data_IF_932926394152
#
_entry.id   IF_932926394152
#
_cell.length_a   1.000
_cell.length_b   1.000
_cell.length_c   1.000
_cell.angle_alpha   90.00
_cell.angle_beta   90.00
_cell.angle_gamma   90.00
#
_symmetry.space_group_name_H-M   'P 1'
#
loop_
_entity.id
_entity.type
_entity.pdbx_description
1 polymer ?
#
# COMPACT_ATOMS: atom_id res chain seq x y z
N UNK A 1 16.14 21.78 -15.74
CA UNK A 1 14.97 22.27 -14.98
C UNK A 1 14.39 20.71 -14.49
N UNK A 2 14.53 20.70 -13.52
CA UNK A 2 13.85 19.17 -12.82
C UNK A 2 12.57 20.05 -12.65
N UNK A 3 11.47 18.59 -13.29
CA UNK A 3 10.12 18.92 -13.48
C UNK A 3 9.48 18.48 -11.83
N UNK A 4 8.68 19.34 -11.44
CA UNK A 4 8.04 19.54 -10.17
C UNK A 4 7.40 18.00 -10.19
N UNK A 5 7.17 17.16 -8.98
CA UNK A 5 6.42 15.90 -9.16
C UNK A 5 4.86 16.45 -9.16
N UNK A 6 4.51 16.14 -10.00
CA UNK A 6 3.04 16.33 -10.78
C UNK A 6 2.66 15.81 -10.07
N UNK A 7 1.70 15.72 -8.89
CA UNK A 7 1.17 15.39 -7.41
C UNK A 7 0.09 13.96 -7.91
N UNK A 8 0.42 13.54 -8.71
CA UNK A 8 -0.37 12.25 -9.23
C UNK A 8 -0.02 11.12 -8.01
N UNK A 9 1.07 10.92 -7.56
CA UNK A 9 1.17 10.09 -6.43
C UNK A 9 -0.05 9.34 -5.23
N UNK A 10 -0.26 8.33 -5.07
CA UNK A 10 -0.93 8.14 -4.13
C UNK A 10 -0.30 7.52 -2.64
N UNK A 11 -0.53 7.68 -1.15
CA UNK A 11 -0.20 7.27 -0.12
C UNK A 11 -1.16 6.63 0.74
N UNK A 12 -1.30 5.39 0.60
CA UNK A 12 -1.97 4.86 1.92
C UNK A 12 -1.50 4.11 3.38
N UNK A 13 -1.82 4.43 4.34
CA UNK A 13 -1.42 4.35 5.69
C UNK A 13 -2.47 3.36 6.00
N UNK A 14 -2.50 2.33 6.71
CA UNK A 14 -3.22 1.65 7.77
C UNK A 14 -2.69 1.43 9.05
N UNK A 15 -3.36 1.68 10.40
CA UNK A 15 -2.79 1.29 11.47
C UNK A 15 -3.79 0.38 12.23
N UNK A 16 -4.15 -0.41 12.81
CA UNK A 16 -4.35 -1.44 13.09
C UNK A 16 -4.36 -1.33 14.85
N UNK A 17 -5.77 -1.72 15.39
CA UNK A 17 -6.45 -1.85 16.88
C UNK A 17 -5.56 -3.02 17.72
N UNK A 18 -6.09 -3.38 18.50
CA UNK A 18 -5.65 -4.43 19.60
C UNK A 18 -6.08 -5.67 19.13
N UNK A 19 -6.92 -5.86 17.83
CA UNK A 19 -7.35 -7.14 17.26
C UNK A 19 -6.47 -7.36 15.49
N UNK A 20 -6.18 -8.81 15.08
CA UNK A 20 -6.00 -8.81 13.67
C UNK A 20 -7.13 -8.57 12.94
N UNK A 21 -6.91 -7.84 11.73
CA UNK A 21 -7.97 -7.30 11.02
C UNK A 21 -7.59 -7.76 10.01
N UNK A 22 -8.29 -8.45 9.27
CA UNK A 22 -8.17 -8.53 7.27
C UNK A 22 -9.11 -7.84 6.74
N UNK A 23 -8.58 -6.40 5.58
CA UNK A 23 -9.60 -6.16 4.76
C UNK A 23 -8.97 -5.77 3.72
N UNK A 24 -9.90 -5.59 2.50
CA UNK A 24 -9.49 -4.93 0.75
C UNK A 24 -9.43 -3.78 0.66
N UNK A 25 -8.59 -2.89 0.43
CA UNK A 25 -8.40 -1.36 -0.36
C UNK A 25 -8.88 -1.36 -1.71
N UNK A 26 -9.98 -1.42 -2.27
CA UNK A 26 -10.26 -1.12 -3.79
C UNK A 26 -9.74 -0.06 -4.75
N UNK A 27 -9.23 -0.11 -5.20
CA UNK A 27 -8.17 1.02 -5.91
C UNK A 27 -8.84 1.96 -7.06
N UNK A 28 -10.26 1.63 -6.79
CA UNK A 28 -10.91 2.90 -7.81
C UNK A 28 -10.49 4.12 -7.57
N UNK A 29 -9.85 4.78 -7.07
CA UNK A 29 -9.95 6.07 -6.75
C UNK A 29 -8.73 6.04 -8.05
N UNK A 30 -8.28 5.35 -8.15
CA UNK A 30 -6.89 5.41 -9.04
C UNK A 30 -7.20 6.22 -10.79
N UNK A 31 -6.42 7.27 -11.28
CA UNK A 31 -6.94 7.13 -12.15
C UNK A 31 -6.41 5.87 -13.25
N UNK A 32 -7.28 5.93 -14.49
CA UNK A 32 -6.39 5.22 -15.31
C UNK A 32 -5.82 4.87 -15.83
N UNK A 33 -4.91 3.82 -16.08
CA UNK A 33 -3.24 3.69 -16.09
C UNK A 33 -2.63 2.78 -15.47
N UNK A 34 -1.55 2.44 -15.78
CA UNK A 34 -0.56 1.27 -14.86
C UNK A 34 0.07 2.20 -13.51
N UNK A 35 0.32 1.81 -12.43
CA UNK A 35 0.60 1.97 -11.08
C UNK A 35 1.39 0.99 -10.66
N UNK A 36 2.67 1.13 -10.47
CA UNK A 36 3.73 1.04 -9.42
C UNK A 36 3.15 0.71 -8.20
N UNK A 37 3.14 -0.29 -7.30
CA UNK A 37 2.73 -0.16 -6.12
C UNK A 37 3.85 -0.86 -5.01
N UNK A 38 4.25 -0.04 -4.36
CA UNK A 38 5.63 -0.55 -3.71
C UNK A 38 4.66 -0.62 -1.94
N UNK A 39 4.58 -1.89 -1.49
CA UNK A 39 4.12 -2.24 -0.26
C UNK A 39 5.10 -2.22 0.76
N UNK A 40 4.75 -1.69 1.97
CA UNK A 40 5.27 -1.76 3.23
C UNK A 40 4.69 -2.43 4.68
N UNK A 41 5.51 -3.84 4.93
CA UNK A 41 4.42 -4.25 5.85
C UNK A 41 5.38 -5.11 6.91
N UNK A 42 4.14 -5.13 7.88
CA UNK A 42 5.08 -6.02 9.13
C UNK A 42 5.10 -7.48 8.85
N UNK A 43 6.73 -8.04 9.17
CA UNK A 43 6.83 -9.28 8.96
C UNK A 43 6.58 -10.06 9.70
N UNK A 44 5.57 -11.34 9.47
CA UNK A 44 4.42 -11.61 10.05
C UNK A 44 5.95 -12.68 11.53
N UNK A 45 6.47 -13.02 10.90
CA UNK A 45 7.54 -14.03 11.43
C UNK A 45 8.68 -13.20 12.42
N UNK A 46 8.57 -12.02 12.62
CA UNK A 46 9.22 -10.79 13.31
C UNK A 46 9.13 -9.89 13.63
N UNK A 47 8.49 -9.52 14.78
CA UNK A 47 7.72 -8.13 15.50
C UNK A 47 8.53 -7.08 15.41
N UNK A 48 9.89 -7.29 14.87
CA UNK A 48 10.74 -5.76 14.82
C UNK A 48 11.06 -5.77 13.44
N UNK A 49 10.66 -6.28 12.46
CA UNK A 49 11.27 -6.53 11.07
C UNK A 49 9.52 -5.90 10.00
N UNK A 50 10.28 -5.12 9.06
CA UNK A 50 9.04 -5.27 7.99
C UNK A 50 9.64 -6.09 6.52
N UNK A 51 8.96 -6.05 5.83
CA UNK A 51 8.97 -6.70 4.50
C UNK A 51 8.44 -5.68 3.27
N UNK A 52 9.21 -5.51 2.45
CA UNK A 52 9.04 -4.86 1.23
C UNK A 52 8.46 -5.62 0.11
N UNK A 53 7.65 -5.38 -0.87
CA UNK A 53 6.81 -5.84 -1.57
C UNK A 53 6.58 -4.72 -3.13
N UNK A 54 6.91 -5.50 -4.34
CA UNK A 54 6.46 -3.88 -5.08
C UNK A 54 5.94 -5.14 -6.70
N UNK A 55 4.63 -4.88 -7.07
CA UNK A 55 4.19 -5.13 -7.93
C UNK A 55 3.22 -3.91 -8.80
N UNK A 56 2.61 -4.38 -9.63
CA UNK A 56 2.11 -3.45 -11.09
C UNK A 56 0.34 -3.52 -10.48
N UNK A 57 -0.19 -2.41 -10.44
CA UNK A 57 -1.35 -2.16 -10.36
C UNK A 57 -2.18 -1.02 -11.12
N UNK A 58 -3.82 -1.41 -11.06
CA UNK A 58 -4.40 -0.45 -12.05
C UNK A 58 -5.39 -0.28 -10.86
N UNK A 59 -6.67 0.69 -11.57
CA UNK A 59 -7.93 1.49 -10.79
C UNK A 59 -8.98 -0.10 -10.71
N UNK A 60 -8.67 -1.09 -11.14
CA UNK A 60 -9.68 -2.37 -11.43
C UNK A 60 -9.20 -3.11 -9.85
N UNK A 61 -7.98 -2.98 -9.57
CA UNK A 61 -7.76 -3.94 -8.59
C UNK A 61 -7.83 -3.62 -7.22
N UNK A 62 -7.02 -4.22 -6.32
CA UNK A 62 -7.47 -4.12 -4.43
C UNK A 62 -6.28 -4.77 -3.81
N UNK A 63 -6.12 -4.09 -2.79
CA UNK A 63 -4.66 -4.58 -1.84
C UNK A 63 -5.55 -5.44 -0.78
N UNK A 64 -5.15 -6.89 -0.61
CA UNK A 64 -5.46 -7.26 0.41
C UNK A 64 -5.00 -7.21 1.76
N UNK A 65 -4.98 -7.16 2.93
CA UNK A 65 -5.06 -6.03 3.75
C UNK A 65 -4.76 -7.74 5.11
N UNK A 66 -3.44 -8.00 5.36
CA UNK A 66 -3.68 -9.34 6.88
C UNK A 66 -2.87 -8.60 7.88
N UNK A 67 -3.67 -7.52 9.12
CA UNK A 67 -2.94 -6.97 9.86
C UNK A 67 -2.83 -7.72 10.92
N UNK A 68 -1.21 -7.69 11.27
CA UNK A 68 -0.96 -8.38 13.31
C UNK A 68 -1.82 -6.65 13.47
N UNK A 69 -2.42 -7.67 15.15
CA UNK A 69 -2.78 -6.46 16.47
C UNK A 69 -1.26 -5.17 16.30
N UNK A 70 -2.04 -4.37 16.93
CA UNK A 70 -1.01 -2.84 16.60
C UNK A 70 -0.04 -3.01 15.41
N UNK A 71 -0.37 -3.59 14.26
CA UNK A 71 0.45 -3.27 13.65
C UNK A 71 0.44 -2.68 12.01
N UNK A 72 0.49 -2.67 11.24
CA UNK A 72 0.41 -1.66 9.92
C UNK A 72 0.68 -1.53 9.04
N UNK A 73 0.42 -0.94 7.65
CA UNK A 73 0.53 -1.19 6.28
C UNK A 73 1.36 0.64 5.57
N UNK A 74 1.62 0.63 4.96
CA UNK A 74 2.37 1.78 4.33
C UNK A 74 2.05 1.15 2.67
N UNK A 75 1.36 1.78 1.62
CA UNK A 75 1.20 1.67 0.45
C UNK A 75 1.96 2.63 -0.42
N UNK A 76 2.43 2.73 -1.33
CA UNK A 76 2.56 4.21 -2.01
C UNK A 76 2.73 3.55 -3.88
N UNK A 77 1.61 4.03 -4.00
CA UNK A 77 1.31 3.99 -5.80
C UNK A 77 1.97 5.23 -6.81
N UNK A 78 2.86 5.05 -7.43
CA UNK A 78 3.38 5.81 -8.41
C UNK A 78 3.07 5.71 -10.06
N UNK A 79 2.16 6.61 -10.56
CA UNK A 79 1.62 5.92 -11.91
C UNK A 79 3.12 6.12 -12.89
N UNK A 80 2.93 5.25 -13.79
CA UNK A 80 3.92 4.74 -14.67
C UNK A 80 3.88 5.54 -15.75
#
# INVERSE_FOLDING_TARGET
MGGLPHGRDWFIAVINGGAATRMAIDLEFLKKGHWKLTELRDAHARPDAWERTERDVNQNGSIALELGPRGGFVGYLKAQ
#
